data_IF_100017204728
#
_entry.id   IF_100017204728
#
_cell.length_a   1.000
_cell.length_b   1.000
_cell.length_c   1.000
_cell.angle_alpha   90.00
_cell.angle_beta   90.00
_cell.angle_gamma   90.00
#
_symmetry.space_group_name_H-M   'P 1'
#
loop_
_entity.id
_entity.type
_entity.pdbx_description
1 polymer ?
#
# COMPACT_ATOMS: atom_id res chain seq x y z
N UNK A 1 -9.54 22.03 -7.82
CA UNK A 1 -10.70 20.62 -7.84
C UNK A 1 -10.39 20.05 -6.60
N UNK A 2 -11.33 19.25 -6.47
CA UNK A 2 -11.97 18.91 -5.03
C UNK A 2 -12.75 17.42 -4.65
N UNK A 3 -12.26 17.03 -6.32
CA UNK A 3 -12.88 15.58 -5.93
C UNK A 3 -12.51 14.68 -7.47
N UNK A 4 -12.31 13.20 -6.81
CA UNK A 4 -11.50 12.31 -7.51
C UNK A 4 -12.55 10.94 -7.73
N UNK A 5 -11.99 10.75 -9.02
CA UNK A 5 -12.64 8.86 -8.68
C UNK A 5 -11.45 7.89 -9.19
N UNK A 6 -11.69 6.97 -8.29
CA UNK A 6 -10.60 6.46 -8.54
C UNK A 6 -9.78 5.33 -9.13
N UNK A 7 -10.62 5.13 -10.31
CA UNK A 7 -10.55 4.51 -11.71
C UNK A 7 -10.34 5.45 -12.84
N UNK A 8 -10.15 6.37 -12.43
CA UNK A 8 -9.85 7.67 -13.70
C UNK A 8 -8.63 8.16 -13.35
N UNK A 9 -8.16 8.23 -11.99
CA UNK A 9 -6.59 8.72 -11.96
C UNK A 9 -5.28 7.61 -12.51
N UNK A 10 -4.46 8.19 -12.82
CA UNK A 10 -3.18 7.16 -13.59
C UNK A 10 -2.82 6.18 -12.70
N UNK A 11 -2.74 5.14 -13.32
CA UNK A 11 -2.09 3.87 -12.57
C UNK A 11 -0.20 3.66 -12.67
N UNK A 12 0.68 3.41 -11.89
CA UNK A 12 2.01 3.38 -12.54
C UNK A 12 2.22 1.97 -12.13
N UNK A 13 2.46 0.84 -12.94
CA UNK A 13 3.51 0.04 -12.52
C UNK A 13 4.30 0.08 -11.87
N UNK A 14 4.70 0.04 -10.30
CA UNK A 14 5.61 0.17 -9.31
C UNK A 14 6.49 -0.95 -8.71
N UNK A 15 6.06 -2.37 -9.29
CA UNK A 15 6.84 -3.56 -9.31
C UNK A 15 6.18 -4.50 -9.90
N UNK A 16 6.52 -5.22 -10.56
CA UNK A 16 6.09 -6.50 -11.27
C UNK A 16 4.61 -6.70 -10.50
N UNK A 17 3.50 -6.66 -11.14
CA UNK A 17 2.47 -6.42 -10.70
C UNK A 17 1.39 -5.87 -9.51
N UNK A 18 2.24 -5.09 -9.26
CA UNK A 18 1.75 -4.05 -8.49
C UNK A 18 1.88 -2.68 -9.30
N UNK A 19 -0.12 -2.39 -9.20
CA UNK A 19 -0.22 -1.08 -9.67
C UNK A 19 -0.55 -0.08 -8.47
N UNK A 20 -0.27 1.23 -8.83
CA UNK A 20 -0.58 2.26 -7.80
C UNK A 20 -0.73 3.25 -8.20
N UNK A 21 -1.97 4.22 -7.67
CA UNK A 21 -2.43 5.50 -7.84
C UNK A 21 -2.74 5.85 -6.98
N UNK A 22 -2.63 7.34 -6.49
CA UNK A 22 -2.28 8.23 -5.61
C UNK A 22 -3.32 9.53 -5.94
N UNK A 23 -3.62 10.05 -5.09
CA UNK A 23 -4.26 11.43 -4.26
C UNK A 23 -3.56 11.92 -3.33
N UNK A 24 -3.28 13.39 -3.11
CA UNK A 24 -2.53 13.88 -2.05
C UNK A 24 -3.05 15.24 -1.97
N UNK A 25 -2.60 15.66 -1.09
CA UNK A 25 -2.33 17.51 -0.42
C UNK A 25 -1.30 17.69 0.15
N UNK A 26 -0.74 18.53 0.82
CA UNK A 26 0.33 19.21 0.62
C UNK A 26 1.20 17.92 1.85
N UNK A 27 0.35 18.06 2.81
CA UNK A 27 1.16 17.01 3.85
C UNK A 27 0.73 14.76 3.98
N UNK A 28 -0.54 14.84 2.89
CA UNK A 28 -1.32 14.04 3.38
C UNK A 28 -1.49 12.97 2.22
N UNK A 29 -0.98 12.01 2.09
CA UNK A 29 -1.37 11.12 1.09
C UNK A 29 -2.38 9.79 0.92
N UNK A 30 -3.31 9.40 0.01
CA UNK A 30 -3.42 7.82 -0.28
C UNK A 30 -3.00 7.55 -1.19
N UNK A 31 -2.89 6.45 -1.32
CA UNK A 31 -2.17 5.34 -2.26
C UNK A 31 -3.33 4.27 -2.18
N UNK A 32 -3.67 4.14 -3.61
CA UNK A 32 -4.48 2.54 -3.76
C UNK A 32 -3.38 1.46 -5.05
N UNK A 33 -3.59 0.77 -4.27
CA UNK A 33 -2.88 -0.23 -4.86
C UNK A 33 -3.75 -2.05 -5.48
N UNK A 34 -3.27 -2.38 -6.44
CA UNK A 34 -3.87 -3.29 -6.76
C UNK A 34 -2.68 -4.25 -7.41
N UNK A 35 -3.02 -5.51 -6.44
CA UNK A 35 -1.77 -6.39 -6.48
C UNK A 35 -2.40 -7.62 -7.03
N UNK A 36 -1.59 -8.16 -8.38
CA UNK A 36 -1.84 -9.46 -9.09
C UNK A 36 -1.41 -10.69 -8.07
N UNK A 37 -2.01 -11.80 -8.13
CA UNK A 37 -1.40 -13.01 -7.74
C UNK A 37 0.06 -12.90 -7.47
N UNK A 38 0.47 -13.70 -6.47
CA UNK A 38 2.31 -13.80 -6.31
C UNK A 38 2.97 -12.54 -6.48
N UNK A 39 2.29 -11.38 -6.27
CA UNK A 39 2.97 -10.41 -6.39
C UNK A 39 3.89 -9.94 -4.87
N UNK A 40 5.08 -9.48 -4.94
CA UNK A 40 6.14 -9.59 -3.49
C UNK A 40 6.60 -7.96 -3.26
N UNK A 41 6.25 -7.61 -2.16
CA UNK A 41 6.52 -6.18 -1.99
C UNK A 41 7.64 -6.59 -1.05
N UNK A 42 8.86 -6.20 -1.14
CA UNK A 42 10.35 -6.41 -0.88
C UNK A 42 10.70 -6.13 0.92
N UNK A 43 11.19 -6.43 1.41
CA UNK A 43 11.51 -5.74 2.67
C UNK A 43 11.98 -4.17 2.43
N UNK A 44 11.40 -3.80 3.05
CA UNK A 44 12.29 -2.23 3.29
C UNK A 44 11.62 -1.29 4.36
N UNK A 45 11.94 -0.18 4.21
CA UNK A 45 12.08 0.95 5.29
C UNK A 45 11.75 2.14 4.56
N UNK A 46 10.80 3.58 5.50
CA UNK A 46 10.95 4.44 5.36
C UNK A 46 10.77 5.58 6.20
N UNK A 47 10.97 6.89 6.04
CA UNK A 47 10.81 7.92 7.00
C UNK A 47 9.36 7.95 7.33
N UNK A 48 8.48 7.60 6.55
CA UNK A 48 7.34 8.41 6.40
C UNK A 48 6.28 7.45 7.27
N UNK A 49 5.29 8.11 8.24
CA UNK A 49 4.33 7.13 8.88
C UNK A 49 3.12 6.54 7.81
N UNK A 50 2.62 5.11 7.91
CA UNK A 50 2.35 4.52 6.80
C UNK A 50 0.91 3.82 7.86
N UNK A 51 -0.67 3.94 7.09
CA UNK A 51 -1.17 2.67 7.70
C UNK A 51 -2.06 2.07 6.54
N UNK A 52 -1.96 0.90 6.22
CA UNK A 52 -2.29 0.00 5.53
C UNK A 52 -4.01 -0.74 5.37
N UNK A 53 -4.60 -0.77 4.74
CA UNK A 53 -5.68 -1.33 4.93
C UNK A 53 -6.14 -2.07 3.74
N UNK A 54 -6.41 -3.48 3.37
CA UNK A 54 -6.90 -4.10 2.99
C UNK A 54 -8.67 -3.85 2.75
N UNK A 55 -8.65 -4.05 1.52
CA UNK A 55 -9.89 -3.71 0.87
C UNK A 55 -10.98 -4.87 0.05
N UNK A 56 -9.60 -5.78 -0.53
CA UNK A 56 -10.43 -7.00 -0.93
C UNK A 56 -9.19 -8.10 -1.18
N UNK A 57 -9.05 -9.43 -1.01
CA UNK A 57 -7.94 -10.01 -1.19
C UNK A 57 -7.70 -10.16 -0.04
N UNK A 58 -6.21 -11.24 -0.38
CA UNK A 58 -5.47 -11.55 1.14
C UNK A 58 -3.69 -11.30 0.82
N UNK A 59 -3.38 -10.78 2.02
CA UNK A 59 -1.98 -9.91 2.13
C UNK A 59 -1.39 -11.20 3.20
N UNK A 60 -0.22 -11.26 3.30
CA UNK A 60 0.75 -11.94 4.19
C UNK A 60 1.69 -11.16 4.36
N UNK A 61 1.76 -10.25 5.40
CA UNK A 61 2.29 -9.27 5.83
C UNK A 61 3.38 -9.19 7.01
N UNK A 62 4.52 -8.91 6.52
CA UNK A 62 5.57 -9.07 7.90
C UNK A 62 5.98 -7.41 8.37
N UNK A 63 5.72 -7.20 9.49
CA UNK A 63 5.82 -5.77 10.22
C UNK A 63 6.69 -5.84 11.38
N UNK A 64 7.98 -5.48 10.98
CA UNK A 64 9.34 -5.57 12.81
C UNK A 64 9.57 -6.77 13.11
N UNK A 65 9.06 -8.14 11.99
CA UNK A 65 9.72 -9.30 12.34
C UNK A 65 8.05 -10.04 12.67
N UNK A 66 7.13 -9.93 13.12
CA UNK A 66 5.86 -9.83 13.10
C UNK A 66 4.90 -10.59 11.58
N UNK A 67 4.62 -11.62 11.84
CA UNK A 67 3.68 -11.85 9.88
C UNK A 67 2.64 -12.05 10.92
N UNK A 68 2.00 -11.67 9.98
CA UNK A 68 -0.03 -11.61 10.18
C UNK A 68 -0.53 -11.69 8.40
N UNK A 69 -1.51 -12.55 8.39
CA UNK A 69 -2.28 -12.68 7.17
C UNK A 69 -3.43 -11.61 7.63
N UNK A 70 -3.84 -10.56 6.36
CA UNK A 70 -4.62 -9.83 6.17
C UNK A 70 -5.56 -10.04 5.14
N UNK A 71 -6.73 -10.05 5.70
CA UNK A 71 -8.07 -9.96 4.92
C UNK A 71 -8.47 -8.64 4.90
N UNK A 72 -9.82 -9.02 3.96
CA UNK A 72 -10.52 -7.56 3.77
C UNK A 72 -10.84 -7.07 5.14
N UNK A 73 -10.72 -5.63 5.60
CA UNK A 73 -10.49 -4.75 6.73
C UNK A 73 -9.84 -5.15 7.63
N UNK A 74 -9.01 -5.71 7.27
CA UNK A 74 -8.08 -5.83 8.60
C UNK A 74 -6.25 -5.18 7.63
N UNK A 75 -5.83 -4.32 8.48
CA UNK A 75 -4.64 -3.46 8.27
C UNK A 75 -3.39 -3.76 9.03
N UNK A 76 -2.66 -2.69 8.59
CA UNK A 76 -1.63 -2.75 10.01
C UNK A 76 -0.65 -1.02 9.87
N UNK A 77 -0.52 -1.20 11.22
CA UNK A 77 0.33 0.58 11.49
C UNK A 77 1.51 0.40 11.53
N UNK A 78 2.52 1.49 10.68
CA UNK A 78 3.77 1.34 10.24
C UNK A 78 4.21 2.53 10.67
N UNK A 79 4.84 2.92 11.68
CA UNK A 79 5.45 3.60 12.26
C UNK A 79 6.87 3.94 11.53
N UNK A 80 7.19 5.25 11.69
CA UNK A 80 8.70 5.62 10.94
C UNK A 80 9.59 4.70 10.82
N UNK A 81 10.50 4.02 9.79
CA UNK A 81 11.51 3.51 9.85
C UNK A 81 11.74 2.49 10.72
N UNK A 82 9.86 1.67 10.28
CA UNK A 82 10.19 0.21 10.56
C UNK A 82 9.93 -1.14 9.85
N UNK A 83 11.06 -1.77 9.36
CA UNK A 83 11.15 -2.73 8.71
C UNK A 83 9.54 -3.73 7.97
N UNK A 84 9.03 -3.49 7.19
CA UNK A 84 8.30 -4.67 6.62
C UNK A 84 7.93 -4.77 5.13
N UNK A 85 7.40 -6.00 4.81
CA UNK A 85 7.09 -6.72 3.47
C UNK A 85 5.65 -7.08 3.49
N UNK A 86 5.60 -7.71 2.32
CA UNK A 86 4.05 -8.42 1.75
C UNK A 86 4.42 -9.65 0.56
N UNK A 87 3.83 -10.58 0.39
CA UNK A 87 3.32 -11.70 0.07
C UNK A 87 2.02 -11.47 -0.49
N UNK A 88 1.63 -11.36 -1.81
CA UNK A 88 0.67 -11.53 -2.08
C UNK A 88 -0.04 -12.95 -2.69
N UNK A 89 -0.85 -13.75 -1.49
CA UNK A 89 -1.12 -15.15 -2.49
C UNK A 89 -2.04 -15.14 -3.87
N UNK A 90 -2.43 -16.37 -4.37
CA UNK A 90 -2.93 -16.53 -5.26
C UNK A 90 -4.52 -15.65 -4.88
N UNK A 91 -5.32 -15.34 -5.89
CA UNK A 91 -6.57 -14.52 -5.84
C UNK A 91 -5.94 -12.82 -5.91
N UNK A 92 -5.05 -12.36 -5.88
CA UNK A 92 -4.75 -10.92 -5.76
C UNK A 92 -5.16 -10.33 -4.36
N UNK A 93 -5.13 -9.02 -4.45
CA UNK A 93 -5.42 -8.10 -3.15
C UNK A 93 -5.61 -6.63 -3.98
N UNK A 94 -6.32 -5.63 -3.68
CA UNK A 94 -6.70 -4.57 -3.38
C UNK A 94 -6.43 -3.86 -1.56
N UNK A 95 -5.60 -2.90 -1.94
CA UNK A 95 -5.09 -2.33 -0.73
C UNK A 95 -4.98 -0.71 -0.83
N UNK A 96 -5.53 0.04 0.63
CA UNK A 96 -4.84 1.55 0.45
C UNK A 96 -4.01 1.82 1.41
N UNK A 97 -2.89 2.68 1.07
CA UNK A 97 -2.17 3.52 2.38
C UNK A 97 -2.28 4.71 2.15
N UNK A 98 -2.50 4.85 3.83
CA UNK A 98 -2.29 6.97 4.46
C UNK A 98 -1.25 6.88 4.63
N UNK A 99 -0.24 8.23 3.85
CA UNK A 99 0.83 8.36 4.09
C UNK A 99 0.81 9.95 5.19
N UNK A 100 1.98 9.86 6.06
CA UNK A 100 2.25 11.38 6.20
C UNK A 100 3.84 11.33 6.53
N UNK A 101 4.50 11.87 6.50
CA UNK A 101 4.43 13.20 5.44
C UNK A 101 4.27 12.52 3.58
N UNK A 102 3.79 13.13 2.43
CA UNK A 102 3.41 12.95 1.48
C UNK A 102 5.01 11.85 0.67
N UNK A 103 3.96 11.06 0.23
CA UNK A 103 5.76 10.30 -0.48
C UNK A 103 6.20 11.17 -2.12
N UNK A 104 7.32 11.69 -1.94
CA UNK A 104 7.74 12.78 -3.20
C UNK A 104 7.44 11.62 -4.06
N UNK A 105 7.92 10.71 -3.93
CA UNK A 105 8.58 9.41 -5.02
C UNK A 105 7.21 8.69 -5.70
N UNK A 106 5.68 9.06 -5.15
CA UNK A 106 4.50 8.82 -5.21
C UNK A 106 3.58 9.63 -6.03
N UNK A 107 3.94 11.03 -5.87
CA UNK A 107 3.38 12.15 -6.27
C UNK A 107 3.11 12.21 -8.35
#
# INVERSE_FOLDING_TARGET
MSFFRKDELPATEMLPGVMRRAVYLDDLMITFFTFEPNAVIPLHQHPHQQITWVVSGTMEFELDGEKQILQAGDGALIPPDTPHSAVVPDGGCQALDAWHPVREDYR
#
